data_IF_011244162515
#
_entry.id   IF_011244162515
#
_cell.length_a   1.000
_cell.length_b   1.000
_cell.length_c   1.000
_cell.angle_alpha   90.00
_cell.angle_beta   90.00
_cell.angle_gamma   90.00
#
_symmetry.space_group_name_H-M   'P 1'
#
loop_
_entity.id
_entity.type
_entity.pdbx_description
1 polymer ?
#
# COMPACT_ATOMS: atom_id res chain seq x y z
N UNK A 1 -33.14 -19.87 16.61
CA UNK A 1 -31.81 -19.89 17.42
C UNK A 1 -31.91 -18.40 18.07
N UNK A 2 -31.55 -18.00 19.58
CA UNK A 2 -31.15 -17.11 20.05
C UNK A 2 -29.76 -16.57 20.17
N UNK A 3 -29.26 -15.72 18.97
CA UNK A 3 -27.45 -15.74 19.02
C UNK A 3 -27.70 -13.87 19.81
N UNK A 4 -26.81 -14.09 20.82
CA UNK A 4 -26.26 -12.62 21.32
C UNK A 4 -25.44 -12.01 20.38
N UNK A 5 -25.84 -10.46 20.57
CA UNK A 5 -24.56 -9.61 20.01
C UNK A 5 -23.46 -9.89 19.91
N UNK A 6 -22.22 -10.23 20.88
CA UNK A 6 -21.08 -11.23 20.83
C UNK A 6 -21.07 -12.28 19.55
N UNK A 7 -22.49 -13.44 19.61
CA UNK A 7 -22.19 -14.61 18.83
C UNK A 7 -22.16 -13.80 17.69
N UNK A 8 -23.60 -12.61 17.47
CA UNK A 8 -23.57 -12.60 15.67
C UNK A 8 -22.68 -11.84 15.16
N UNK A 9 -21.41 -10.99 15.95
CA UNK A 9 -20.26 -10.17 15.97
C UNK A 9 -19.52 -11.25 15.47
N UNK A 10 -19.36 -12.35 16.01
CA UNK A 10 -18.46 -13.85 15.94
C UNK A 10 -18.39 -14.26 14.18
N UNK A 11 -20.03 -14.62 14.29
CA UNK A 11 -20.43 -14.91 13.29
C UNK A 11 -20.16 -14.18 11.95
N UNK A 12 -20.44 -12.77 11.94
CA UNK A 12 -19.83 -11.91 11.23
C UNK A 12 -18.45 -11.67 11.02
N UNK A 13 -17.66 -12.27 11.73
CA UNK A 13 -16.36 -11.92 11.43
C UNK A 13 -15.70 -13.16 10.77
N UNK A 14 -16.48 -14.16 11.39
CA UNK A 14 -16.02 -15.87 10.72
C UNK A 14 -16.99 -16.34 9.63
N UNK A 15 -17.62 -16.14 8.65
CA UNK A 15 -18.62 -16.60 7.87
C UNK A 15 -18.58 -15.77 6.86
N UNK A 16 -19.63 -14.76 7.50
CA UNK A 16 -19.76 -13.31 6.41
C UNK A 16 -19.05 -12.70 5.93
N UNK A 17 -18.08 -12.15 6.38
CA UNK A 17 -16.77 -11.32 5.64
C UNK A 17 -15.84 -12.62 5.27
N UNK A 18 -15.81 -13.92 4.91
CA UNK A 18 -15.24 -14.53 4.11
C UNK A 18 -15.69 -14.80 2.80
N UNK A 19 -16.97 -15.06 2.97
CA UNK A 19 -18.13 -15.61 2.01
C UNK A 19 -17.72 -14.59 0.88
N UNK A 20 -17.74 -13.26 0.87
CA UNK A 20 -17.21 -12.63 -0.43
C UNK A 20 -15.57 -12.89 -1.06
N UNK A 21 -14.89 -12.99 -0.20
CA UNK A 21 -13.16 -13.01 -0.03
C UNK A 21 -12.42 -13.41 -1.70
N UNK A 22 -13.29 -14.42 -2.41
CA UNK A 22 -13.22 -14.79 -3.39
C UNK A 22 -13.03 -13.45 -4.50
N UNK A 23 -14.26 -12.84 -4.64
CA UNK A 23 -15.04 -11.88 -5.27
C UNK A 23 -13.72 -10.50 -4.96
N UNK A 24 -14.14 -10.64 -4.13
CA UNK A 24 -12.92 -9.35 -3.24
C UNK A 24 -11.42 -9.45 -3.90
N UNK A 25 -10.84 -10.83 -4.04
CA UNK A 25 -9.80 -10.85 -4.53
C UNK A 25 -9.19 -10.60 -5.99
N UNK A 26 -10.50 -10.91 -6.44
CA UNK A 26 -10.63 -10.80 -8.20
C UNK A 26 -11.14 -9.77 -9.00
N UNK A 27 -11.95 -9.01 -7.76
CA UNK A 27 -12.87 -7.85 -9.08
C UNK A 27 -13.01 -6.70 -7.69
N UNK A 28 -12.74 -5.60 -8.36
CA UNK A 28 -12.96 -4.24 -8.04
C UNK A 28 -14.48 -4.00 -7.48
N UNK A 29 -14.46 -4.01 -5.99
CA UNK A 29 -15.51 -4.00 -5.18
C UNK A 29 -16.77 -2.85 -5.32
N UNK A 30 -17.76 -3.08 -6.26
CA UNK A 30 -19.04 -2.22 -6.71
C UNK A 30 -19.56 -1.67 -5.33
N UNK A 31 -19.64 -0.42 -5.47
CA UNK A 31 -20.12 0.46 -4.38
C UNK A 31 -21.53 -0.06 -3.84
N UNK A 32 -22.39 -0.15 -5.28
CA UNK A 32 -23.57 -0.82 -4.82
C UNK A 32 -24.27 -1.98 -3.79
N UNK A 33 -23.12 -2.95 -4.67
CA UNK A 33 -23.14 -3.91 -3.57
C UNK A 33 -22.15 -4.35 -2.43
N UNK A 34 -21.17 -3.25 -2.14
CA UNK A 34 -20.73 -2.94 -0.99
C UNK A 34 -21.52 -2.47 0.09
N UNK A 35 -22.64 -1.82 -0.29
CA UNK A 35 -23.82 -0.73 0.13
C UNK A 35 -24.70 -2.35 0.90
N UNK A 36 -25.16 -2.93 -0.03
CA UNK A 36 -26.20 -3.78 0.18
C UNK A 36 -25.38 -4.73 1.46
N UNK A 37 -24.35 -5.27 0.72
CA UNK A 37 -23.63 -6.23 2.43
C UNK A 37 -23.78 -5.51 3.37
N UNK A 38 -23.00 -4.34 3.53
CA UNK A 38 -22.88 -3.89 4.96
C UNK A 38 -24.51 -3.52 5.54
N UNK A 39 -25.42 -3.28 4.63
CA UNK A 39 -26.97 -2.86 5.25
C UNK A 39 -26.97 -4.52 5.91
N UNK A 40 -26.94 -5.58 5.09
CA UNK A 40 -27.69 -7.23 5.74
C UNK A 40 -26.57 -7.20 7.18
N UNK A 41 -24.97 -6.99 6.99
CA UNK A 41 -24.39 -7.12 8.30
C UNK A 41 -25.12 -6.33 9.53
N UNK A 42 -25.15 -5.00 9.18
CA UNK A 42 -25.85 -3.74 10.12
C UNK A 42 -27.16 -4.42 10.39
N UNK A 43 -28.35 -4.84 9.89
CA UNK A 43 -29.32 -5.33 10.37
C UNK A 43 -29.45 -6.88 11.15
N UNK A 44 -28.35 -7.30 10.69
CA UNK A 44 -27.58 -8.25 11.64
C UNK A 44 -27.60 -8.39 12.54
N UNK A 45 -26.30 -7.42 12.71
CA UNK A 45 -25.64 -7.25 13.90
C UNK A 45 -26.67 -6.41 15.16
N UNK A 46 -27.64 -5.59 14.71
CA UNK A 46 -28.23 -4.22 15.65
C UNK A 46 -29.82 -5.17 15.89
N UNK A 47 -30.50 -5.98 14.65
CA UNK A 47 -31.92 -6.67 14.50
C UNK A 47 -31.94 -7.04 15.44
N UNK A 48 -33.29 -8.15 15.32
CA UNK A 48 -34.00 -9.25 16.19
C UNK A 48 -34.84 -9.87 15.87
N UNK A 49 -35.39 -10.87 16.33
CA UNK A 49 -36.86 -11.62 16.26
C UNK A 49 -37.66 -10.72 16.68
N UNK A 50 -38.28 -9.66 16.52
CA UNK A 50 -38.91 -8.68 17.18
C UNK A 50 -39.64 -7.86 16.43
N UNK A 51 -41.10 -7.21 16.55
CA UNK A 51 -41.45 -6.51 15.75
C UNK A 51 -41.18 -4.31 15.94
N UNK A 52 -40.22 -4.63 17.19
CA UNK A 52 -39.42 -3.36 17.87
C UNK A 52 -38.57 -2.96 16.41
N UNK A 53 -38.32 -1.60 16.55
CA UNK A 53 -37.71 -0.68 15.63
C UNK A 53 -36.51 -0.90 16.16
N UNK A 54 -35.39 -1.74 15.76
CA UNK A 54 -34.02 -1.44 16.84
C UNK A 54 -32.96 -0.37 15.89
N UNK A 55 -32.68 0.17 17.13
CA UNK A 55 -31.97 1.44 16.29
C UNK A 55 -30.44 0.91 16.22
N UNK A 56 -29.81 1.56 15.31
CA UNK A 56 -27.82 1.57 15.27
C UNK A 56 -27.68 2.42 16.52
N UNK A 57 -27.17 1.17 17.06
CA UNK A 57 -26.27 2.35 18.29
C UNK A 57 -25.00 2.88 18.14
N UNK A 58 -24.39 2.65 16.84
CA UNK A 58 -22.89 2.58 16.40
C UNK A 58 -22.85 2.76 15.39
N UNK A 59 -22.27 3.95 15.16
CA UNK A 59 -21.96 3.87 13.39
C UNK A 59 -20.80 2.83 12.91
N UNK A 60 -21.18 1.99 11.81
CA UNK A 60 -20.67 0.91 10.98
C UNK A 60 -19.47 1.39 10.83
N UNK A 61 -18.62 2.21 10.48
CA UNK A 61 -17.28 3.02 10.55
C UNK A 61 -16.39 2.25 11.94
N UNK A 62 -17.00 3.11 12.56
CA UNK A 62 -16.78 2.82 14.18
C UNK A 62 -16.82 1.03 14.31
N UNK A 63 -18.16 0.13 13.99
CA UNK A 63 -17.79 -1.27 14.37
C UNK A 63 -16.75 -2.06 13.34
N UNK A 64 -16.51 -1.10 12.44
CA UNK A 64 -15.34 -2.03 11.41
C UNK A 64 -13.90 -1.20 11.99
N UNK A 65 -14.03 -0.63 13.36
CA UNK A 65 -12.40 -0.19 13.73
C UNK A 65 -11.68 -1.41 14.70
N UNK A 66 -10.56 -1.44 14.81
CA UNK A 66 -10.10 -2.46 15.49
C UNK A 66 -10.18 -2.17 16.82
N UNK A 67 -10.25 -3.29 17.60
CA UNK A 67 -10.57 -3.61 19.04
C UNK A 67 -9.67 -2.74 19.98
N UNK A 68 -8.18 -2.46 19.41
CA UNK A 68 -7.71 -1.62 20.46
C UNK A 68 -7.82 -0.54 20.40
N UNK A 69 -8.68 0.47 18.80
CA UNK A 69 -8.84 1.32 18.60
C UNK A 69 -10.59 1.88 19.12
N UNK A 70 -11.12 0.70 19.59
CA UNK A 70 -12.33 0.78 19.95
C UNK A 70 -13.83 0.55 19.33
N UNK A 71 -13.90 -0.23 18.29
CA UNK A 71 -13.88 -0.64 18.00
C UNK A 71 -14.63 -2.42 17.85
N UNK A 72 -15.67 -2.79 17.00
CA UNK A 72 -15.82 -4.49 17.10
C UNK A 72 -14.93 -5.14 15.91
N UNK A 73 -13.98 -4.67 15.33
CA UNK A 73 -13.09 -5.06 14.62
C UNK A 73 -13.41 -6.07 13.31
N UNK A 74 -14.83 -5.84 13.13
CA UNK A 74 -15.17 -6.47 11.25
C UNK A 74 -14.57 -5.97 10.63
N UNK A 75 -14.18 -6.19 9.43
CA UNK A 75 -13.58 -5.80 8.34
C UNK A 75 -14.13 -5.35 7.63
N UNK A 76 -13.86 -4.04 7.32
CA UNK A 76 -14.04 -3.12 5.92
C UNK A 76 -13.90 -3.55 4.87
N UNK A 77 -15.11 -4.29 3.95
CA UNK A 77 -14.79 -4.72 2.71
C UNK A 77 -13.60 -4.06 1.65
N UNK A 78 -14.47 -2.80 1.68
CA UNK A 78 -13.77 -1.90 0.76
C UNK A 78 -12.35 -1.93 0.79
N UNK A 79 -12.03 -1.55 2.58
CA UNK A 79 -10.83 -1.24 2.91
C UNK A 79 -10.02 -2.89 2.03
N UNK A 80 -10.50 -3.96 2.54
CA UNK A 80 -10.23 -5.44 2.29
C UNK A 80 -9.66 -5.61 0.85
N UNK A 81 -10.90 -5.05 -0.12
CA UNK A 81 -10.85 -5.04 -1.31
C UNK A 81 -9.17 -4.62 -2.35
N UNK A 82 -9.06 -3.26 -1.36
CA UNK A 82 -8.23 -2.74 -1.89
C UNK A 82 -6.84 -3.09 -1.50
N UNK A 83 -7.28 -3.79 -0.39
CA UNK A 83 -5.37 -5.09 -0.02
C UNK A 83 -5.19 -6.31 -0.93
N UNK A 84 -6.47 -6.45 -0.97
CA UNK A 84 -6.55 -8.18 -1.94
C UNK A 84 -5.87 -7.51 -3.43
N UNK A 85 -6.76 -6.67 -3.99
CA UNK A 85 -6.39 -6.05 -5.39
C UNK A 85 -4.58 -6.05 -5.17
N UNK A 86 -4.37 -5.35 -4.46
CA UNK A 86 -2.79 -4.69 -4.41
C UNK A 86 -1.77 -5.99 -4.29
N UNK A 87 -2.44 -7.19 -3.80
CA UNK A 87 -1.96 -8.63 -3.93
C UNK A 87 -1.21 -9.00 -5.42
N UNK A 88 -2.25 -8.47 -6.85
CA UNK A 88 -2.14 -7.93 -7.95
C UNK A 88 -0.96 -7.01 -8.26
N UNK A 89 -0.85 -6.26 -7.58
CA UNK A 89 -0.14 -5.24 -7.93
C UNK A 89 1.58 -5.88 -7.49
N UNK A 90 1.62 -6.59 -6.11
CA UNK A 90 2.77 -7.10 -6.04
C UNK A 90 3.38 -8.35 -7.19
N UNK A 91 2.27 -8.78 -7.51
CA UNK A 91 2.66 -10.13 -8.18
C UNK A 91 3.12 -9.67 -9.45
N UNK A 92 2.50 -8.40 -10.13
CA UNK A 92 3.38 -8.19 -10.87
C UNK A 92 4.77 -7.67 -11.61
N UNK A 93 5.53 -7.32 -10.04
CA UNK A 93 6.61 -7.28 -9.95
C UNK A 93 7.65 -8.14 -9.73
N UNK A 94 6.85 -9.67 -9.12
CA UNK A 94 7.83 -10.87 -8.98
C UNK A 94 7.69 -11.77 -9.70
N UNK A 95 6.16 -11.98 -10.66
CA UNK A 95 6.31 -13.23 -11.76
C UNK A 95 6.56 -12.22 -12.66
N UNK A 96 7.77 -12.55 -13.28
CA UNK A 96 7.97 -11.93 -14.10
C UNK A 96 7.76 -12.46 -15.48
N UNK A 97 7.50 -13.68 -15.59
CA UNK A 97 7.39 -14.65 -16.60
C UNK A 97 6.01 -15.09 -16.58
N UNK A 98 5.32 -14.42 -16.08
CA UNK A 98 3.36 -14.93 -15.63
C UNK A 98 2.48 -14.67 -17.34
N UNK A 99 2.35 -15.39 -17.86
CA UNK A 99 1.23 -15.31 -18.91
C UNK A 99 0.02 -14.11 -18.93
N UNK A 100 -0.19 -13.92 -17.99
CA UNK A 100 -1.61 -13.02 -17.12
C UNK A 100 -0.76 -11.96 -17.07
N UNK A 101 0.35 -11.60 -16.25
CA UNK A 101 1.24 -10.08 -17.06
C UNK A 101 1.50 -9.73 -18.28
N UNK A 102 1.99 -10.84 -19.21
CA UNK A 102 2.54 -10.59 -20.52
C UNK A 102 1.69 -10.20 -21.32
N UNK A 103 -0.29 -11.08 -21.25
CA UNK A 103 -1.34 -10.28 -21.46
C UNK A 103 -1.30 -8.35 -21.20
N UNK A 104 -1.37 -8.22 -19.84
CA UNK A 104 -1.44 -7.05 -19.38
C UNK A 104 -0.44 -5.90 -20.09
N UNK A 105 0.84 -6.20 -20.33
CA UNK A 105 1.33 -5.85 -21.25
C UNK A 105 1.53 -5.66 -22.81
N UNK A 106 0.94 -6.59 -22.99
CA UNK A 106 0.19 -6.38 -24.67
C UNK A 106 -0.89 -5.45 -24.88
N UNK A 107 -2.21 -5.55 -23.55
CA UNK A 107 -3.09 -4.32 -24.23
C UNK A 107 -2.64 -3.24 -23.70
N UNK A 108 -1.87 -2.73 -22.22
CA UNK A 108 -1.43 -1.37 -21.97
C UNK A 108 -0.28 -0.94 -21.90
N UNK A 109 0.99 -2.01 -22.61
CA UNK A 109 1.60 -1.40 -22.34
C UNK A 109 2.58 -1.32 -20.83
N UNK A 110 3.89 -1.30 -20.77
CA UNK A 110 4.80 -0.84 -19.61
C UNK A 110 5.15 0.65 -19.76
N UNK A 111 5.04 0.74 -18.22
CA UNK A 111 6.11 2.26 -17.78
C UNK A 111 7.01 1.88 -17.76
N UNK A 112 7.90 2.87 -17.71
CA UNK A 112 9.00 3.02 -17.94
C UNK A 112 9.77 2.33 -16.25
N UNK A 113 10.87 1.41 -16.50
CA UNK A 113 11.27 0.45 -15.27
C UNK A 113 10.53 -0.74 -15.36
N UNK A 114 9.21 -0.86 -16.04
CA UNK A 114 8.46 -2.26 -16.12
C UNK A 114 7.64 -2.82 -14.68
N UNK A 115 7.80 -1.87 -14.14
CA UNK A 115 7.54 -1.91 -12.29
C UNK A 115 5.63 -1.50 -12.78
N UNK A 116 5.11 -1.32 -13.16
CA UNK A 116 3.56 -0.70 -13.28
C UNK A 116 3.33 -0.94 -15.14
N UNK A 117 1.96 -1.32 -15.38
CA UNK A 117 1.59 -0.76 -17.10
C UNK A 117 1.27 0.13 -17.17
N UNK A 118 1.07 0.93 -18.44
CA UNK A 118 0.81 2.43 -18.33
C UNK A 118 -1.05 2.29 -18.07
N UNK A 119 -1.19 3.44 -17.80
CA UNK A 119 -2.70 3.79 -17.55
C UNK A 119 -3.29 3.66 -18.95
N UNK A 120 -4.02 3.00 -18.74
CA UNK A 120 -5.21 2.46 -19.71
C UNK A 120 -5.92 3.19 -20.26
N UNK A 121 -5.68 4.96 -21.69
CA UNK A 121 -6.78 5.55 -22.17
C UNK A 121 -7.57 5.10 -22.74
N UNK A 122 -8.10 4.07 -23.45
CA UNK A 122 -9.04 3.98 -23.86
C UNK A 122 -10.26 3.65 -23.32
N UNK A 123 -11.93 3.94 -24.26
CA UNK A 123 -13.26 3.89 -23.97
C UNK A 123 -13.70 2.75 -23.36
N UNK A 124 -13.20 1.70 -24.51
CA UNK A 124 -13.20 0.22 -24.42
C UNK A 124 -13.07 -0.49 -23.31
N UNK A 125 -14.44 -1.63 -22.29
CA UNK A 125 -13.83 -2.06 -21.23
C UNK A 125 -13.40 -1.33 -19.88
N UNK A 126 -14.36 -1.47 -19.26
CA UNK A 126 -14.07 -1.12 -17.60
C UNK A 126 -12.81 -2.45 -16.99
N UNK A 127 -11.88 -2.60 -17.66
CA UNK A 127 -11.26 -3.79 -17.51
C UNK A 127 -10.64 -3.67 -15.92
N UNK A 128 -10.57 -4.68 -15.43
CA UNK A 128 -10.38 -5.40 -13.97
C UNK A 128 -8.82 -4.63 -13.61
N UNK A 129 -8.17 -4.69 -14.61
CA UNK A 129 -6.70 -4.18 -14.63
C UNK A 129 -6.93 -2.73 -14.56
N UNK A 130 -7.41 -1.97 -15.45
CA UNK A 130 -7.23 -0.36 -15.05
C UNK A 130 -7.96 -0.13 -13.73
N UNK A 131 -9.19 -0.92 -12.96
CA UNK A 131 -9.25 -0.67 -11.35
C UNK A 131 -8.16 -1.24 -10.81
N UNK A 132 -7.32 -2.22 -10.81
CA UNK A 132 -6.31 -2.44 -10.03
C UNK A 132 -4.97 -1.57 -10.31
N UNK A 133 -4.70 -1.37 -11.44
CA UNK A 133 -3.52 0.19 -11.67
C UNK A 133 -3.97 1.47 -11.30
N UNK A 134 -5.26 1.70 -10.82
CA UNK A 134 -5.32 3.08 -10.42
C UNK A 134 -5.27 2.77 -8.98
N UNK A 135 -4.81 1.72 -8.20
CA UNK A 135 -4.75 1.55 -6.79
C UNK A 135 -2.96 2.01 -6.74
N UNK A 136 -1.93 2.07 -8.04
CA UNK A 136 -1.01 1.80 -7.86
C UNK A 136 -0.16 2.72 -7.20
N UNK A 137 -0.69 4.33 -7.05
CA UNK A 137 -0.07 5.64 -6.72
C UNK A 137 -0.26 5.43 -5.08
N UNK A 138 -0.93 4.66 -4.48
CA UNK A 138 -1.11 4.46 -2.93
C UNK A 138 -0.62 3.20 -2.87
N UNK A 139 0.02 2.38 -3.26
CA UNK A 139 0.31 0.94 -2.88
C UNK A 139 2.20 1.04 -2.90
N UNK A 140 2.52 1.82 -4.20
CA UNK A 140 3.99 2.25 -4.52
C UNK A 140 4.71 3.05 -3.34
N UNK A 141 3.80 3.80 -2.16
CA UNK A 141 4.46 4.39 -1.30
C UNK A 141 5.13 3.36 0.25
N UNK A 142 4.48 2.08 -0.36
CA UNK A 142 5.00 1.33 0.90
C UNK A 142 6.13 0.01 0.06
N UNK A 143 6.43 0.17 -1.08
CA UNK A 143 7.37 -0.71 -1.89
C UNK A 143 9.20 0.25 -1.42
N UNK A 144 9.70 -0.87 -1.49
CA UNK A 144 11.10 -0.10 -1.75
C UNK A 144 11.88 -1.07 -2.84
N UNK A 145 12.73 -0.88 -3.46
CA UNK A 145 13.14 -0.90 -4.75
C UNK A 145 14.58 -1.87 -4.21
N UNK A 146 15.21 -2.57 -4.95
CA UNK A 146 16.83 -2.91 -4.29
C UNK A 146 17.61 -3.29 -5.73
N UNK A 147 18.76 -1.94 -5.79
CA UNK A 147 18.91 -1.95 -7.22
C UNK A 147 19.98 -3.11 -7.02
N UNK A 148 20.23 -4.16 -8.08
CA UNK A 148 20.90 -5.04 -8.78
C UNK A 148 21.47 -4.61 -9.37
N UNK A 149 20.84 -4.73 -10.87
CA UNK A 149 21.89 -3.92 -12.22
C UNK A 149 21.51 -2.49 -12.33
N UNK A 150 20.20 -2.30 -11.75
CA UNK A 150 20.12 -0.69 -12.16
C UNK A 150 19.34 -0.29 -12.89
N UNK A 151 19.18 -0.61 -13.78
CA UNK A 151 18.69 -0.71 -15.13
C UNK A 151 17.10 0.03 -15.10
N UNK A 152 16.20 -0.70 -13.92
CA UNK A 152 15.01 -0.93 -14.26
C UNK A 152 14.52 0.36 -13.40
N UNK A 153 15.38 0.96 -12.47
CA UNK A 153 14.76 2.23 -11.14
C UNK A 153 15.74 3.05 -11.70
N UNK A 154 14.34 4.00 -11.11
CA UNK A 154 15.09 5.62 -11.18
C UNK A 154 15.80 5.73 -10.07
N UNK A 155 16.67 6.70 -10.44
CA UNK A 155 17.94 7.22 -9.72
C UNK A 155 17.75 8.32 -8.90
N UNK A 156 16.28 9.03 -9.44
CA UNK A 156 16.02 10.22 -8.66
C UNK A 156 14.85 10.28 -7.54
N UNK A 157 13.53 9.32 -8.68
CA UNK A 157 12.34 9.19 -8.59
C UNK A 157 11.78 7.86 -7.46
N UNK A 158 12.72 6.83 -7.78
CA UNK A 158 12.64 5.54 -7.02
C UNK A 158 12.91 5.31 -5.32
N UNK A 159 12.50 5.17 -4.65
CA UNK A 159 12.53 4.42 -3.76
C UNK A 159 13.80 3.12 -3.54
N UNK A 160 14.99 3.89 -3.67
CA UNK A 160 15.94 2.85 -3.47
C UNK A 160 16.84 3.17 -2.22
N UNK A 161 17.27 3.97 -2.28
CA UNK A 161 18.48 4.74 -1.76
C UNK A 161 17.58 5.78 -0.47
N UNK A 162 18.16 5.30 1.39
CA UNK A 162 17.27 5.92 2.07
C UNK A 162 16.00 5.26 2.49
N UNK A 163 14.96 6.58 2.81
CA UNK A 163 13.97 6.01 3.50
C UNK A 163 12.73 6.82 2.69
N UNK A 164 13.21 7.86 2.06
CA UNK A 164 12.46 8.82 1.01
C UNK A 164 13.27 8.44 -0.54
N UNK A 165 12.45 9.09 -1.50
CA UNK A 165 12.88 9.36 -3.01
C UNK A 165 14.30 10.27 -3.11
N UNK A 166 15.14 10.10 -3.79
CA UNK A 166 16.36 11.44 -3.88
C UNK A 166 15.95 12.45 -4.22
N UNK A 167 14.89 12.74 -4.99
CA UNK A 167 14.65 13.89 -5.53
C UNK A 167 13.65 14.96 -3.92
N UNK A 168 12.79 13.95 -3.28
CA UNK A 168 12.57 14.80 -2.47
C UNK A 168 13.52 14.68 -1.20
N UNK A 169 14.65 14.15 -0.99
CA UNK A 169 15.58 14.09 0.16
C UNK A 169 16.59 15.43 -0.10
N UNK A 170 16.90 15.57 -1.22
CA UNK A 170 17.67 16.79 -1.77
C UNK A 170 17.47 17.57 -2.99
N UNK A 171 15.84 18.30 -3.29
CA UNK A 171 15.27 18.64 -3.64
C UNK A 171 16.17 20.07 -4.97
N UNK A 172 17.45 20.57 -3.74
CA UNK A 172 18.04 21.17 -4.70
C UNK A 172 19.45 20.42 -5.62
N UNK A 173 19.60 19.56 -4.99
CA UNK A 173 20.48 18.92 -5.97
C UNK A 173 19.85 18.45 -6.81
N UNK A 174 18.41 17.68 -6.79
CA UNK A 174 17.40 17.34 -8.17
C UNK A 174 17.72 18.30 -9.14
N UNK A 175 17.13 19.72 -8.60
CA UNK A 175 16.62 20.27 -9.29
C UNK A 175 18.33 21.06 -10.71
N UNK A 176 19.67 20.52 -9.83
CA UNK A 176 20.74 20.76 -10.35
C UNK A 176 20.96 19.47 -11.22
N UNK A 177 20.64 18.88 -11.27
CA UNK A 177 20.74 17.75 -12.08
C UNK A 177 20.98 17.45 -13.23
N UNK A 178 22.23 16.84 -13.87
CA UNK A 178 21.96 17.01 -15.42
C UNK A 178 20.82 16.20 -16.22
N UNK A 179 21.43 14.78 -15.55
CA UNK A 179 20.27 13.70 -15.90
C UNK A 179 19.29 13.02 -15.06
N UNK A 180 17.53 14.11 -14.71
CA UNK A 180 17.03 13.67 -13.78
C UNK A 180 16.23 12.34 -13.93
N UNK A 181 15.84 11.47 -14.95
CA UNK A 181 15.48 10.68 -15.83
C UNK A 181 16.26 9.60 -16.10
N UNK A 182 17.50 9.80 -15.50
CA UNK A 182 19.01 8.54 -15.51
C UNK A 182 18.36 7.28 -14.37
N UNK A 183 18.74 5.95 -14.76
CA UNK A 183 18.37 5.04 -13.95
C UNK A 183 19.52 4.69 -12.97
N UNK A 184 19.32 3.86 -12.03
CA UNK A 184 20.84 3.79 -11.30
C UNK A 184 21.87 3.38 -12.20
N UNK A 185 21.71 2.50 -13.22
CA UNK A 185 22.87 1.76 -13.72
C UNK A 185 23.27 3.23 -14.63
N UNK A 186 22.61 3.77 -15.22
CA UNK A 186 23.66 4.68 -15.70
C UNK A 186 24.07 5.65 -14.83
N UNK A 187 23.70 5.81 -13.68
CA UNK A 187 24.71 6.55 -12.22
C UNK A 187 25.72 6.39 -12.43
N UNK A 188 26.47 4.93 -12.40
CA UNK A 188 27.14 4.27 -11.64
C UNK A 188 28.52 3.53 -12.56
N UNK A 189 29.50 3.92 -12.03
CA UNK A 189 30.57 2.59 -12.87
C UNK A 189 30.83 1.93 -11.73
N UNK A 190 31.66 0.74 -12.29
CA UNK A 190 32.59 -0.44 -11.30
C UNK A 190 33.76 0.08 -11.69
N UNK A 191 34.61 0.44 -11.24
CA UNK A 191 35.68 0.43 -11.20
C UNK A 191 36.32 -0.45 -9.78
N UNK A 192 37.28 -1.54 -10.49
CA UNK A 192 38.17 -2.70 -9.19
C UNK A 192 37.05 -2.74 -8.12
N UNK A 193 35.86 -3.25 -8.67
CA UNK A 193 34.98 -3.70 -7.79
C UNK A 193 34.17 -2.50 -6.76
N UNK A 194 34.55 -1.88 -6.58
CA UNK A 194 33.61 -0.66 -6.02
C UNK A 194 33.15 0.46 -6.61
N UNK A 195 31.57 0.94 -6.43
CA UNK A 195 30.76 1.43 -7.23
C UNK A 195 31.13 2.45 -7.29
N UNK A 196 31.59 3.53 -8.42
CA UNK A 196 31.22 5.26 -8.36
C UNK A 196 30.75 5.43 -8.62
N UNK A 197 29.99 6.96 -8.31
CA UNK A 197 28.70 7.31 -8.51
C UNK A 197 29.55 8.61 -9.80
N UNK A 198 29.04 8.52 -10.86
CA UNK A 198 29.04 9.37 -11.75
C UNK A 198 28.27 10.44 -12.19
N UNK A 199 28.06 11.54 -11.24
CA UNK A 199 26.63 12.75 -11.35
C UNK A 199 27.02 13.37 -11.76
N UNK A 200 26.35 13.92 -12.88
CA UNK A 200 26.28 15.32 -13.47
C UNK A 200 25.47 16.17 -13.31
N UNK A 201 25.92 17.88 -12.64
CA UNK A 201 25.10 18.54 -12.16
C UNK A 201 25.56 19.74 -13.51
N UNK A 202 24.59 21.07 -13.91
CA UNK A 202 24.53 21.60 -14.59
C UNK A 202 25.38 22.97 -14.08
N UNK A 203 25.92 22.84 -12.84
CA UNK A 203 26.55 24.32 -12.34
C UNK A 203 27.33 23.40 -11.18
N UNK A 204 28.31 24.42 -10.55
CA UNK A 204 29.19 24.19 -9.50
C UNK A 204 28.12 24.27 -7.83
N UNK A 205 28.62 23.34 -7.00
CA UNK A 205 27.80 23.61 -5.74
C UNK A 205 28.39 25.35 -5.10
N UNK A 206 27.30 25.84 -4.31
CA UNK A 206 27.86 27.28 -3.70
C UNK A 206 28.00 26.77 -2.00
N UNK A 207 28.80 27.60 -1.03
CA UNK A 207 29.05 26.74 -0.28
C UNK A 207 28.15 26.10 1.00
N UNK A 208 26.78 27.00 0.82
CA UNK A 208 26.06 26.55 1.65
C UNK A 208 25.18 25.37 1.46
N UNK A 209 25.34 24.83 -0.07
CA UNK A 209 24.98 23.44 -0.40
C UNK A 209 25.72 21.89 -0.32
N UNK A 210 26.71 22.36 0.32
CA UNK A 210 28.03 21.94 0.83
C UNK A 210 27.76 20.57 1.61
N UNK A 211 27.33 20.81 2.77
CA UNK A 211 26.73 20.16 3.64
C UNK A 211 25.83 19.14 2.68
N UNK A 212 24.80 19.64 2.39
CA UNK A 212 23.91 18.81 1.73
C UNK A 212 24.16 17.88 0.77
N UNK A 213 25.30 17.97 -0.05
CA UNK A 213 26.17 17.24 -1.07
C UNK A 213 27.00 16.30 -0.25
N UNK A 214 27.41 16.43 1.02
CA UNK A 214 28.12 15.69 2.12
C UNK A 214 27.21 14.35 2.15
N UNK A 215 26.14 15.14 2.38
CA UNK A 215 24.80 14.03 3.17
C UNK A 215 24.48 12.97 2.14
N UNK A 216 24.58 13.93 0.87
CA UNK A 216 23.53 12.88 -0.18
C UNK A 216 24.78 11.85 -0.50
N UNK A 217 26.40 12.25 -0.29
CA UNK A 217 27.07 10.92 -0.99
C UNK A 217 27.15 10.38 0.19
N UNK A 218 27.18 10.29 1.17
CA UNK A 218 27.44 9.44 2.68
C UNK A 218 26.57 8.53 2.51
N UNK A 219 24.84 8.93 1.90
CA UNK A 219 24.21 8.32 1.78
C UNK A 219 23.98 7.47 0.79
N UNK A 220 24.75 7.74 -0.34
CA UNK A 220 24.70 6.87 -1.36
C UNK A 220 26.20 5.88 -1.29
N UNK A 221 27.13 5.88 -0.74
CA UNK A 221 28.10 4.99 -0.36
C UNK A 221 27.87 3.71 0.81
N UNK A 222 27.02 4.48 1.86
CA UNK A 222 26.30 3.75 2.94
C UNK A 222 25.71 2.75 1.88
N UNK A 223 25.34 2.81 1.04
CA UNK A 223 24.81 1.75 0.17
C UNK A 223 25.70 0.36 -0.23
N UNK A 224 26.10 -0.72 0.60
CA UNK A 224 26.56 -1.68 0.14
C UNK A 224 26.68 -2.08 -1.55
N UNK A 225 27.94 -3.15 -1.93
CA UNK A 225 27.96 -3.20 -3.22
C UNK A 225 26.91 -4.19 -3.58
N UNK A 226 26.67 -4.10 -5.35
CA UNK A 226 25.55 -4.50 -5.88
C UNK A 226 25.25 -5.82 -6.10
N UNK A 227 24.55 -6.66 -5.50
CA UNK A 227 23.81 -7.92 -5.81
C UNK A 227 24.27 -7.86 -7.32
N UNK A 228 24.76 -9.31 -7.41
CA UNK A 228 24.79 -9.91 -9.22
C UNK A 228 23.34 -10.02 -9.30
N UNK A 229 22.59 -9.93 -8.87
CA UNK A 229 21.06 -10.50 -9.40
C UNK A 229 20.35 -9.23 -9.71
N UNK A 230 19.39 -9.39 -10.63
CA UNK A 230 18.69 -8.29 -11.36
C UNK A 230 17.79 -7.59 -10.08
N UNK A 231 17.51 -6.77 -10.62
CA UNK A 231 16.52 -5.65 -9.69
C UNK A 231 15.39 -6.41 -9.32
N UNK A 232 15.55 -5.95 -7.58
CA UNK A 232 14.21 -6.43 -6.86
C UNK A 232 13.02 -5.33 -6.18
N UNK A 233 12.54 -5.90 -5.81
CA UNK A 233 11.40 -5.03 -4.87
C UNK A 233 11.44 -5.94 -3.45
N UNK A 234 11.20 -4.76 -2.61
CA UNK A 234 11.27 -5.41 -1.14
C UNK A 234 9.78 -4.35 -0.64
N UNK A 235 8.83 -5.65 -0.06
CA UNK A 235 8.01 -4.21 1.13
C UNK A 235 8.61 -3.68 2.65
N UNK A 236 8.17 -2.63 2.57
CA UNK A 236 8.68 -1.49 3.51
C UNK A 236 8.00 -2.01 4.91
N UNK A 237 7.31 -2.59 5.19
CA UNK A 237 6.48 -2.69 6.58
C UNK A 237 6.80 -3.34 7.45
N UNK A 238 7.42 -4.50 6.75
CA UNK A 238 7.98 -5.70 7.81
C UNK A 238 9.35 -6.49 7.75
N UNK A 239 9.79 -7.27 8.89
CA UNK A 239 10.96 -7.78 8.91
C UNK A 239 11.01 -9.16 7.85
N UNK A 240 9.93 -9.13 7.49
CA UNK A 240 9.94 -10.41 6.30
C UNK A 240 10.36 -9.50 5.05
N UNK A 241 11.16 -9.97 4.32
CA UNK A 241 11.76 -9.39 2.98
C UNK A 241 9.97 -9.34 1.60
N UNK A 242 9.05 -9.56 2.27
CA UNK A 242 8.06 -9.71 1.14
C UNK A 242 6.18 -9.51 1.23
N UNK A 243 5.92 -9.15 0.93
CA UNK A 243 4.21 -8.25 0.72
C UNK A 243 3.60 -9.51 1.39
N UNK A 244 2.74 -9.00 2.60
CA UNK A 244 1.48 -9.82 2.92
C UNK A 244 0.17 -9.14 2.90
N UNK A 245 -1.02 -9.40 2.51
CA UNK A 245 -2.02 -8.87 2.68
C UNK A 245 -2.23 -8.23 4.01
N UNK A 246 -1.97 -9.04 5.02
CA UNK A 246 -2.16 -8.30 6.52
C UNK A 246 -1.47 -7.58 6.89
N UNK A 247 -0.08 -7.44 6.39
CA UNK A 247 0.42 -6.21 6.56
C UNK A 247 -0.31 -4.73 5.97
N UNK A 248 -0.33 -4.88 4.98
CA UNK A 248 -1.24 -3.99 3.99
C UNK A 248 -2.43 -3.35 4.66
N UNK A 249 -3.06 -4.54 5.11
CA UNK A 249 -4.36 -4.13 5.69
C UNK A 249 -4.23 -3.30 7.15
N UNK A 250 -3.04 -3.50 7.88
CA UNK A 250 -2.52 -3.10 8.69
C UNK A 250 -2.40 -1.47 8.38
N UNK A 251 -1.48 -1.09 7.48
CA UNK A 251 -1.46 0.61 7.06
C UNK A 251 -2.30 1.09 6.78
N UNK A 252 -3.12 0.73 5.84
CA UNK A 252 -4.48 1.24 4.97
C UNK A 252 -5.51 1.43 6.81
N UNK A 253 -5.40 0.31 7.28
CA UNK A 253 -6.52 0.79 8.75
C UNK A 253 -5.96 1.62 9.24
N UNK A 254 -4.55 2.44 9.73
CA UNK A 254 -3.60 3.20 10.51
C UNK A 254 -4.01 4.14 9.52
N UNK A 255 -3.63 4.50 8.32
CA UNK A 255 -3.67 5.51 7.51
C UNK A 255 -5.34 6.31 7.62
N UNK A 256 -6.29 5.27 7.60
CA UNK A 256 -8.15 5.44 7.74
C UNK A 256 -7.84 6.14 9.16
N UNK A 257 -7.36 5.57 10.09
CA UNK A 257 -7.70 6.55 11.90
C UNK A 257 -6.59 7.56 11.47
N UNK A 258 -5.45 7.82 11.48
CA UNK A 258 -4.97 9.17 11.50
C UNK A 258 -5.75 10.40 10.99
N UNK A 259 -6.60 9.91 9.96
CA UNK A 259 -6.99 10.94 8.95
C UNK A 259 -8.91 11.27 9.66
N UNK A 260 -9.15 10.58 10.94
CA UNK A 260 -10.58 10.48 11.40
C UNK A 260 -10.57 11.12 12.86
N UNK A 261 -11.83 10.83 13.40
CA UNK A 261 -11.85 11.30 15.03
C UNK A 261 -11.07 10.42 16.01
N UNK A 262 -10.27 11.12 17.04
CA UNK A 262 -9.71 10.79 18.00
C UNK A 262 -9.99 9.12 18.87
N UNK A 263 -9.20 8.74 19.06
CA UNK A 263 -9.52 7.24 19.47
C UNK A 263 -10.07 7.07 20.59
N UNK A 264 -11.31 6.27 20.22
CA UNK A 264 -12.53 6.46 21.53
C UNK A 264 -11.93 5.40 22.53
N UNK A 265 -11.71 6.53 23.79
CA UNK A 265 -11.17 5.67 24.86
C UNK A 265 -12.49 4.55 25.57
N UNK A 266 -12.03 3.61 24.59
CA UNK A 266 -13.68 2.74 25.41
C UNK A 266 -12.78 2.15 26.42
N UNK A 267 -11.83 2.14 26.66
CA UNK A 267 -11.16 1.44 28.39
C UNK A 267 -11.08 2.09 29.52
N UNK A 268 -11.51 3.45 29.25
CA UNK A 268 -12.19 4.33 30.74
C UNK A 268 -13.41 3.52 30.63
N UNK A 269 -14.55 3.85 29.87
CA UNK A 269 -15.76 3.13 30.31
C UNK A 269 -16.06 1.88 30.54
N UNK A 270 -15.27 0.96 30.40
CA UNK A 270 -15.20 -0.05 30.91
C UNK A 270 -14.51 -0.70 32.12
N UNK A 271 -13.51 0.36 32.60
CA UNK A 271 -12.54 0.47 33.57
C UNK A 271 -13.65 1.16 34.97
N UNK A 272 -14.83 1.90 34.41
CA UNK A 272 -15.76 2.88 35.15
C UNK A 272 -16.43 2.03 36.27
N UNK A 273 -16.15 1.90 37.71
CA UNK A 273 -16.77 1.03 39.07
C UNK A 273 -18.49 1.64 38.83
N UNK A 274 -18.47 1.60 38.37
CA UNK A 274 -20.58 1.71 38.04
C UNK A 274 -20.98 0.42 38.65
N UNK A 275 -21.85 0.33 39.71
CA UNK A 275 -22.27 -1.01 40.15
C UNK A 275 -23.15 -1.27 38.78
N UNK A 276 -23.29 -2.39 38.98
CA UNK A 276 -24.44 -3.40 37.98
C UNK A 276 -25.76 -2.61 38.68
N UNK A 277 -26.50 -2.37 38.16
CA UNK A 277 -28.10 -2.11 38.44
C UNK A 277 -28.29 -3.48 38.54
#
# INVERSE_FOLDING_TARGET
MYLSKGGRLTLIKSTLTNLPTYFLSLFPFPAGVGNRIEKIFRAFLWGGMGEEKKFHLVRWKTVCTPIVHGGLGVCDLRTFNKVLLGKWLWRYHTEGDALWKEIIVACYGNAWGGWCSNEGSGGYGVGLWKFIRRGWLCFEKHIRFIAGEGNRISFWRDLWCGDQALERAFPNLYHIAANREASVADMRSLHHGTIQWNILFNRDFHDWELSSVSDFLSLLYSMGNPMTQGDRVKWRSNNYKKFTVKAYSKILITQNFAQGDPPFLWKNIWQSRVPPK
#
